data_IF_169565779813
#
_entry.id   IF_169565779813
#
_cell.length_a   1.000
_cell.length_b   1.000
_cell.length_c   1.000
_cell.angle_alpha   90.00
_cell.angle_beta   90.00
_cell.angle_gamma   90.00
#
_symmetry.space_group_name_H-M   'P 1'
#
loop_
_entity.id
_entity.type
_entity.pdbx_description
1 polymer ?
#
# COMPACT_ATOMS: atom_id res chain seq x y z
N UNK A 1 -8.98 5.95 28.48
CA UNK A 1 -9.03 7.22 27.58
C UNK A 1 -9.70 7.23 26.06
N UNK A 2 -9.97 6.14 25.51
CA UNK A 2 -10.96 5.85 24.66
C UNK A 2 -12.50 5.60 24.58
N UNK A 3 -12.91 6.03 25.44
CA UNK A 3 -14.50 5.95 26.03
C UNK A 3 -15.27 7.48 25.29
N UNK A 4 -16.49 7.38 24.69
CA UNK A 4 -16.63 8.61 24.31
C UNK A 4 -17.26 9.33 24.70
N UNK A 5 -17.68 9.44 25.91
CA UNK A 5 -17.80 10.29 27.31
C UNK A 5 -16.53 11.42 27.59
N UNK A 6 -15.43 10.66 27.09
CA UNK A 6 -14.46 11.51 27.07
C UNK A 6 -13.93 12.28 25.48
N UNK A 7 -14.01 11.40 24.40
CA UNK A 7 -13.93 12.00 23.21
C UNK A 7 -14.33 13.83 23.27
N UNK A 8 -13.55 14.64 23.41
CA UNK A 8 -14.59 15.94 23.48
C UNK A 8 -14.83 16.21 21.83
N UNK A 9 -14.06 16.04 21.03
CA UNK A 9 -13.63 16.23 20.18
C UNK A 9 -15.57 15.82 18.99
N UNK A 10 -16.22 15.09 19.51
CA UNK A 10 -17.47 14.46 19.33
C UNK A 10 -18.70 15.52 19.93
N UNK A 11 -18.12 16.32 20.54
CA UNK A 11 -18.92 17.59 21.17
C UNK A 11 -19.65 18.82 20.35
N UNK A 12 -20.30 19.27 20.48
CA UNK A 12 -20.82 20.94 20.16
C UNK A 12 -19.22 21.33 20.12
N UNK A 13 -18.96 22.37 19.83
CA UNK A 13 -18.31 23.73 20.61
C UNK A 13 -18.30 23.98 21.27
N UNK A 14 -19.86 24.64 21.77
CA UNK A 14 -20.17 24.90 23.06
C UNK A 14 -20.06 23.89 24.30
N UNK A 15 -20.63 22.47 23.78
CA UNK A 15 -20.22 21.52 25.27
C UNK A 15 -18.79 21.64 25.49
N UNK A 16 -17.96 21.27 24.26
CA UNK A 16 -16.73 21.47 24.85
C UNK A 16 -15.83 22.30 25.59
N UNK A 17 -16.22 23.80 25.06
CA UNK A 17 -15.49 24.68 25.74
C UNK A 17 -16.21 24.47 27.33
N UNK A 18 -17.53 24.61 27.74
CA UNK A 18 -18.15 23.97 28.60
C UNK A 18 -17.89 23.35 29.75
N UNK A 19 -17.18 22.05 29.16
CA UNK A 19 -16.42 20.74 29.77
C UNK A 19 -15.01 21.55 30.10
N UNK A 20 -14.08 21.29 29.32
CA UNK A 20 -12.46 22.35 29.49
C UNK A 20 -12.85 22.93 30.57
N UNK A 21 -13.62 23.97 30.22
CA UNK A 21 -13.65 25.28 31.28
C UNK A 21 -13.46 24.65 32.93
N UNK A 22 -14.12 24.01 33.10
CA UNK A 22 -14.55 23.41 34.35
C UNK A 22 -14.07 22.71 35.02
N UNK A 23 -13.63 21.22 33.85
CA UNK A 23 -13.05 20.44 34.31
C UNK A 23 -11.94 19.76 33.53
N UNK A 24 -11.41 20.87 32.95
CA UNK A 24 -10.12 20.86 32.00
C UNK A 24 -10.30 19.67 30.87
N UNK A 25 -8.88 19.24 30.46
CA UNK A 25 -9.56 17.83 29.80
C UNK A 25 -8.56 16.62 30.82
N UNK A 26 -9.71 15.93 31.10
CA UNK A 26 -9.28 14.55 32.22
C UNK A 26 -8.25 13.42 31.02
N UNK A 27 -8.52 13.52 30.07
CA UNK A 27 -7.53 12.64 28.75
C UNK A 27 -5.85 12.76 29.35
N UNK A 28 -5.49 14.66 29.09
CA UNK A 28 -4.26 14.83 29.80
C UNK A 28 -3.36 14.46 30.89
N UNK A 29 -4.17 14.90 31.68
CA UNK A 29 -4.15 14.17 33.09
C UNK A 29 -3.48 12.71 33.16
N UNK A 30 -4.98 11.90 33.02
CA UNK A 30 -4.44 10.44 33.31
C UNK A 30 -3.21 9.87 32.04
N UNK A 31 -3.20 11.16 30.59
CA UNK A 31 -1.86 10.55 30.35
C UNK A 31 -0.27 10.41 30.83
N UNK A 32 -1.03 11.95 31.64
CA UNK A 32 0.70 12.39 32.43
C UNK A 32 0.98 10.97 33.03
N UNK A 33 -0.08 10.25 33.72
CA UNK A 33 0.15 9.63 35.05
C UNK A 33 0.41 7.98 34.03
N UNK A 34 -0.18 8.01 32.36
CA UNK A 34 0.12 6.54 31.85
C UNK A 34 2.02 6.56 31.56
N UNK A 35 2.61 8.01 31.37
CA UNK A 35 3.84 8.21 31.05
C UNK A 35 4.49 8.05 32.49
N UNK A 36 4.70 8.62 33.28
CA UNK A 36 5.19 8.56 34.61
C UNK A 36 5.17 7.01 35.21
N UNK A 37 3.81 5.91 34.89
CA UNK A 37 4.24 4.86 35.12
C UNK A 37 5.03 3.99 34.22
N UNK A 38 4.97 4.06 32.90
CA UNK A 38 5.78 3.97 32.07
C UNK A 38 7.47 4.24 32.42
N UNK A 39 7.91 5.19 32.62
CA UNK A 39 9.22 5.44 32.90
C UNK A 39 9.69 4.89 34.12
N UNK A 40 8.68 5.00 35.62
CA UNK A 40 8.46 4.23 36.63
C UNK A 40 9.12 2.74 36.31
N UNK A 41 8.72 1.92 35.25
CA UNK A 41 8.69 0.28 35.31
C UNK A 41 10.30 -0.20 35.59
N UNK A 42 11.20 0.51 35.08
CA UNK A 42 12.76 0.05 35.14
C UNK A 42 12.71 -0.36 34.57
N UNK A 43 13.81 -1.96 34.83
CA UNK A 43 13.93 -2.84 34.16
C UNK A 43 13.15 -4.22 33.53
N UNK A 44 11.40 -3.65 33.94
CA UNK A 44 10.60 -4.67 33.63
C UNK A 44 9.99 -4.51 31.96
N UNK A 45 10.63 -3.15 31.77
CA UNK A 45 9.79 -2.33 30.21
C UNK A 45 10.13 -3.34 29.21
N UNK A 46 10.92 -4.26 28.83
CA UNK A 46 10.97 -4.62 28.04
C UNK A 46 9.92 -5.94 28.02
N UNK A 47 9.58 -6.42 29.03
CA UNK A 47 8.32 -7.43 29.32
C UNK A 47 7.16 -6.72 28.78
N UNK A 48 7.03 -5.65 28.13
CA UNK A 48 5.84 -4.75 27.63
C UNK A 48 5.98 -5.06 26.56
N UNK A 49 6.96 -4.82 26.45
CA UNK A 49 7.45 -4.88 24.41
C UNK A 49 7.07 -5.91 23.87
N UNK A 50 6.56 -6.18 22.93
CA UNK A 50 5.67 -5.25 21.96
C UNK A 50 4.36 -5.15 22.72
N UNK A 51 4.24 -5.74 23.29
CA UNK A 51 2.35 -6.24 23.76
C UNK A 51 1.72 -4.81 23.99
N UNK A 52 2.43 -3.78 24.62
CA UNK A 52 2.05 -2.43 25.01
C UNK A 52 1.55 -1.19 23.49
N UNK A 53 2.55 -1.70 22.68
CA UNK A 53 2.60 -0.65 21.58
C UNK A 53 1.44 -0.14 21.04
N UNK A 54 0.65 -1.33 20.92
CA UNK A 54 -1.33 -0.41 19.92
C UNK A 54 -2.10 0.25 21.10
N UNK A 55 -2.16 -0.29 22.93
CA UNK A 55 -2.28 0.82 23.84
C UNK A 55 -1.73 2.26 24.03
N UNK A 56 -0.54 2.59 23.76
CA UNK A 56 0.12 3.51 23.60
C UNK A 56 -0.23 4.02 22.35
N UNK A 57 0.02 3.44 21.22
CA UNK A 57 -0.66 3.96 19.68
C UNK A 57 -1.84 4.48 20.38
N UNK A 58 -3.26 3.94 20.67
CA UNK A 58 -4.48 4.29 21.13
C UNK A 58 -4.25 5.83 21.79
N UNK A 59 -3.34 5.87 22.96
CA UNK A 59 -3.17 7.09 23.64
C UNK A 59 -2.82 8.36 22.96
N UNK A 60 -2.00 7.85 22.23
CA UNK A 60 -1.33 9.40 21.32
C UNK A 60 -2.08 9.45 20.08
N UNK A 61 -2.98 9.09 19.40
CA UNK A 61 -3.65 9.49 18.64
C UNK A 61 -4.71 10.04 19.22
N UNK A 62 -5.04 10.38 20.29
CA UNK A 62 -5.98 11.40 21.06
C UNK A 62 -6.00 12.87 19.91
N UNK A 63 -6.45 13.64 20.04
CA UNK A 63 -6.39 14.82 19.21
C UNK A 63 -6.00 15.87 20.08
N UNK A 64 -5.49 15.58 20.86
CA UNK A 64 -5.11 16.34 21.95
C UNK A 64 -3.22 16.54 22.08
N UNK A 65 -2.63 18.09 21.89
CA UNK A 65 -1.58 17.98 21.56
C UNK A 65 -0.44 18.06 22.45
N UNK A 66 -0.44 18.72 23.85
CA UNK A 66 -0.20 18.51 24.72
C UNK A 66 0.17 17.21 25.19
N UNK A 67 -0.62 16.16 25.59
CA UNK A 67 -0.51 14.90 25.23
C UNK A 67 -0.12 14.72 24.66
N UNK A 68 0.13 14.06 22.98
CA UNK A 68 0.61 14.00 22.17
C UNK A 68 2.14 14.42 22.13
N UNK A 69 2.60 15.56 22.69
CA UNK A 69 4.12 15.76 22.90
C UNK A 69 4.60 14.80 24.00
N UNK A 70 4.04 14.79 24.97
CA UNK A 70 4.23 14.06 26.29
C UNK A 70 4.45 12.59 26.09
N UNK A 71 3.57 12.00 25.32
CA UNK A 71 3.29 10.55 25.14
C UNK A 71 3.82 9.68 24.46
N UNK A 72 4.66 10.38 22.93
CA UNK A 72 5.24 10.62 22.19
C UNK A 72 6.78 9.64 22.29
N UNK A 73 7.26 10.48 23.10
CA UNK A 73 8.80 9.88 23.65
C UNK A 73 8.83 8.75 24.01
N UNK A 74 7.41 8.00 24.59
CA UNK A 74 7.30 6.52 24.73
C UNK A 74 7.97 5.65 24.10
N UNK A 75 7.45 5.67 22.48
CA UNK A 75 8.04 5.34 21.74
C UNK A 75 9.40 4.68 21.49
N UNK A 76 9.92 6.45 21.73
CA UNK A 76 11.41 6.09 21.57
C UNK A 76 12.23 5.02 23.19
N UNK A 77 11.54 5.26 24.05
CA UNK A 77 12.23 4.36 25.19
C UNK A 77 11.61 3.07 24.99
N UNK A 78 10.87 2.52 24.26
CA UNK A 78 10.47 1.49 23.92
C UNK A 78 11.53 0.93 22.85
N UNK A 79 11.69 1.39 21.79
CA UNK A 79 12.71 1.51 20.97
C UNK A 79 13.82 1.11 21.88
N UNK A 80 14.43 1.83 22.79
CA UNK A 80 15.87 1.38 23.73
C UNK A 80 16.11 0.40 24.39
N UNK A 81 14.52 0.05 24.78
CA UNK A 81 14.29 -1.05 25.81
C UNK A 81 14.68 -2.32 24.85
N UNK A 82 13.54 -2.46 24.01
CA UNK A 82 14.49 -3.57 22.92
C UNK A 82 15.68 -3.49 22.60
N UNK A 83 16.36 -2.40 21.82
CA UNK A 83 18.00 -2.54 21.54
C UNK A 83 18.81 -2.51 21.90
N UNK A 84 18.55 -2.47 23.86
CA UNK A 84 19.62 -3.48 24.52
C UNK A 84 19.29 -4.08 25.28
N UNK A 85 18.07 -4.59 24.96
CA UNK A 85 17.64 -6.10 25.44
C UNK A 85 18.62 -6.85 25.43
N UNK A 86 18.74 -8.51 26.02
CA UNK A 86 19.52 -9.54 25.98
C UNK A 86 18.72 -10.22 24.74
N UNK A 87 19.81 -10.83 23.50
CA UNK A 87 18.71 -11.78 22.96
C UNK A 87 19.07 -13.18 23.70
N UNK A 88 19.07 -13.06 24.74
CA UNK A 88 18.83 -14.24 25.66
C UNK A 88 18.08 -14.67 27.03
N UNK A 89 16.76 -13.38 26.55
CA UNK A 89 15.94 -12.90 27.73
C UNK A 89 15.17 -14.52 28.68
N UNK A 90 15.08 -15.27 27.65
CA UNK A 90 14.48 -16.54 28.02
C UNK A 90 15.42 -17.88 28.82
N UNK A 91 16.54 -17.87 28.09
CA UNK A 91 17.06 -19.30 29.10
C UNK A 91 18.88 -18.48 29.66
N UNK A 92 18.43 -16.68 30.13
CA UNK A 92 19.29 -16.78 30.87
C UNK A 92 19.73 -16.53 32.43
N UNK A 93 20.20 -17.77 32.93
CA UNK A 93 19.93 -17.82 34.51
C UNK A 93 21.17 -17.40 34.72
N UNK A 94 20.75 -16.58 35.89
CA UNK A 94 22.29 -15.63 36.90
C UNK A 94 22.91 -14.05 35.73
N UNK A 95 24.07 -13.98 36.48
CA UNK A 95 24.60 -12.83 36.02
C UNK A 95 24.91 -12.45 34.74
N UNK A 96 24.74 -13.16 33.41
CA UNK A 96 24.69 -13.40 32.10
C UNK A 96 24.29 -12.02 31.74
N UNK A 97 23.00 -11.79 32.07
CA UNK A 97 21.95 -10.40 31.53
C UNK A 97 22.88 -9.38 31.60
N UNK A 98 24.03 -9.04 32.33
CA UNK A 98 24.45 -7.50 32.33
C UNK A 98 26.21 -7.71 31.01
N UNK A 99 26.29 -8.66 30.54
CA UNK A 99 27.71 -8.92 29.24
C UNK A 99 26.39 -8.31 28.66
N UNK A 100 28.00 -7.17 27.96
CA UNK A 100 27.63 -6.81 26.62
C UNK A 100 27.65 -7.49 25.39
N UNK A 101 28.18 -8.82 25.52
CA UNK A 101 28.35 -9.73 24.66
C UNK A 101 26.64 -9.68 23.61
N UNK A 102 25.62 -9.75 24.63
CA UNK A 102 24.42 -10.16 24.61
C UNK A 102 23.15 -9.45 24.00
N UNK A 103 24.12 -7.99 23.69
CA UNK A 103 22.76 -7.10 23.51
C UNK A 103 22.06 -7.60 22.12
N UNK A 104 20.63 -7.22 22.04
CA UNK A 104 20.18 -7.97 20.73
C UNK A 104 20.22 -6.38 19.78
N UNK A 105 20.88 -5.26 19.84
CA UNK A 105 21.13 -4.58 18.98
C UNK A 105 20.35 -4.16 17.81
N UNK A 106 18.96 -4.75 17.87
CA UNK A 106 17.86 -4.32 17.11
C UNK A 106 16.68 -3.98 17.79
N UNK A 107 15.65 -3.60 17.14
CA UNK A 107 13.95 -3.34 17.81
C UNK A 107 12.75 -3.58 17.09
N UNK A 108 13.31 -4.72 16.12
CA UNK A 108 12.67 -5.77 15.27
C UNK A 108 11.06 -5.77 15.59
N UNK A 109 11.10 -5.94 16.83
CA UNK A 109 9.34 -6.70 17.41
C UNK A 109 8.77 -5.40 17.66
N UNK A 110 9.57 -4.33 18.23
CA UNK A 110 8.90 -3.02 18.17
C UNK A 110 8.19 -2.52 16.87
N UNK A 111 9.37 -2.25 15.86
CA UNK A 111 9.23 -1.84 14.50
C UNK A 111 7.75 -2.63 14.05
N UNK A 112 7.72 -4.09 14.37
CA UNK A 112 6.66 -4.70 13.14
C UNK A 112 5.49 -4.66 13.85
N UNK A 113 5.10 -4.68 15.28
CA UNK A 113 4.08 -4.39 15.98
C UNK A 113 3.67 -3.04 15.99
N UNK A 114 4.94 -2.10 16.02
CA UNK A 114 4.62 -0.65 15.54
C UNK A 114 3.61 -0.61 14.07
N UNK A 115 4.11 -0.89 13.42
CA UNK A 115 3.38 -1.07 11.80
C UNK A 115 2.44 -1.47 11.68
N UNK A 116 2.38 -2.91 12.31
CA UNK A 116 0.82 -3.66 12.04
C UNK A 116 -0.06 -2.41 13.09
N UNK A 117 0.30 -2.19 14.68
CA UNK A 117 -0.57 -1.54 15.04
C UNK A 117 -1.10 -0.22 14.06
N UNK A 118 -0.57 0.84 13.95
CA UNK A 118 -0.71 1.87 13.34
C UNK A 118 -1.50 2.29 11.98
N UNK A 119 -1.06 0.34 10.97
CA UNK A 119 -1.90 0.37 10.27
C UNK A 119 -3.12 0.24 10.39
N UNK A 120 -3.82 -0.93 11.63
CA UNK A 120 -5.18 -0.93 11.65
C UNK A 120 -5.79 0.41 12.28
N UNK A 121 -5.19 1.10 13.05
CA UNK A 121 -5.62 2.39 13.65
C UNK A 121 -6.03 3.25 12.63
N UNK A 122 -5.17 3.54 11.84
CA UNK A 122 -5.61 4.05 10.48
C UNK A 122 -6.48 4.42 9.67
N UNK A 123 -6.85 2.94 9.95
CA UNK A 123 -7.91 2.17 8.94
C UNK A 123 -9.35 2.08 9.63
N UNK A 124 -8.72 2.20 10.72
CA UNK A 124 -10.16 2.30 12.12
C UNK A 124 -10.63 3.46 12.02
N UNK A 125 -9.88 4.85 11.26
CA UNK A 125 -10.35 6.23 11.06
C UNK A 125 -9.63 7.15 12.33
N UNK A 126 -8.78 6.61 12.47
CA UNK A 126 -7.76 7.21 13.92
C UNK A 126 -6.84 8.22 13.36
N UNK A 127 -5.94 8.90 13.56
CA UNK A 127 -4.65 9.61 13.15
C UNK A 127 -4.94 11.23 12.49
N UNK A 128 -4.37 11.45 12.23
CA UNK A 128 -4.47 12.93 11.81
C UNK A 128 -3.02 13.56 11.17
N UNK A 129 -2.85 14.81 9.99
CA UNK A 129 -1.77 15.00 9.38
C UNK A 129 -0.65 15.81 10.26
N UNK A 130 -1.58 16.46 11.97
CA UNK A 130 -1.06 17.13 12.91
C UNK A 130 -0.01 15.76 13.86
N UNK A 131 -0.70 14.58 13.77
CA UNK A 131 -0.04 13.67 14.63
C UNK A 131 1.35 12.96 13.93
N UNK A 132 1.19 12.91 12.14
CA UNK A 132 2.21 12.24 11.57
C UNK A 132 3.45 13.42 11.54
N UNK A 133 3.50 15.23 11.80
CA UNK A 133 4.39 16.06 11.95
C UNK A 133 4.71 15.64 13.45
N UNK A 134 4.21 15.44 14.32
CA UNK A 134 4.45 15.46 15.68
C UNK A 134 5.04 14.54 16.06
N UNK A 135 4.53 12.97 15.38
CA UNK A 135 5.87 11.97 15.51
C UNK A 135 6.75 12.07 14.88
N UNK A 136 6.86 12.35 13.40
CA UNK A 136 8.31 12.60 13.00
C UNK A 136 9.37 13.58 13.56
N UNK A 137 8.65 15.23 14.07
CA UNK A 137 9.79 16.24 14.52
C UNK A 137 10.42 15.56 15.53
N UNK A 138 9.32 14.83 16.44
CA UNK A 138 9.75 14.10 18.10
C UNK A 138 10.71 13.08 18.14
N UNK A 139 10.35 12.18 17.15
CA UNK A 139 11.24 11.08 16.86
C UNK A 139 12.40 11.02 16.18
N UNK A 140 12.40 11.64 15.40
CA UNK A 140 13.80 12.28 14.33
C UNK A 140 14.83 13.01 15.60
N UNK A 141 14.33 13.95 16.12
CA UNK A 141 15.28 14.77 17.08
C UNK A 141 15.90 13.81 18.08
N UNK A 142 14.68 12.97 18.85
CA UNK A 142 15.49 11.87 19.88
C UNK A 142 16.36 11.09 19.11
N UNK A 143 16.33 10.28 17.92
CA UNK A 143 16.89 9.46 17.24
C UNK A 143 17.64 10.13 17.06
N UNK A 144 18.35 11.36 16.81
CA UNK A 144 19.53 11.71 16.01
C UNK A 144 20.29 12.43 17.55
N UNK A 145 19.64 12.80 18.60
CA UNK A 145 20.42 12.55 19.77
C UNK A 145 21.05 11.46 20.34
N UNK A 146 20.28 10.65 19.63
CA UNK A 146 21.22 9.19 20.55
C UNK A 146 22.58 8.86 19.63
N UNK A 147 23.55 7.80 20.56
CA UNK A 147 24.48 7.51 20.04
C UNK A 147 24.82 6.12 19.38
N UNK A 148 24.23 5.21 18.87
CA UNK A 148 24.31 3.70 18.72
C UNK A 148 23.02 3.91 17.58
N UNK A 149 22.11 3.71 18.15
CA UNK A 149 20.94 3.72 17.45
C UNK A 149 20.00 4.82 16.57
N UNK A 150 20.93 5.94 16.14
CA UNK A 150 21.08 7.14 15.12
C UNK A 150 20.75 6.63 14.05
N UNK A 151 21.11 5.75 12.90
CA UNK A 151 20.85 5.50 11.72
C UNK A 151 19.43 5.00 11.97
N UNK A 152 19.51 3.60 12.41
CA UNK A 152 18.65 2.69 12.70
C UNK A 152 17.35 3.20 13.03
N UNK A 153 17.26 4.03 14.13
CA UNK A 153 15.75 4.84 14.49
C UNK A 153 15.51 5.95 13.19
N UNK A 154 16.30 6.37 13.12
CA UNK A 154 15.77 7.71 11.92
C UNK A 154 16.07 7.11 10.52
N UNK A 155 15.83 6.04 10.24
CA UNK A 155 15.10 4.91 8.61
C UNK A 155 14.03 4.47 9.38
N UNK A 156 13.79 4.02 10.84
CA UNK A 156 12.52 3.66 10.90
C UNK A 156 11.48 5.12 11.24
N UNK A 157 11.87 5.88 11.58
CA UNK A 157 10.83 6.95 11.65
C UNK A 157 10.47 7.48 10.27
N UNK A 158 11.56 7.73 9.29
CA UNK A 158 10.97 7.60 7.88
C UNK A 158 10.01 7.08 7.34
N UNK A 159 10.38 5.17 7.34
CA UNK A 159 9.35 4.69 7.30
C UNK A 159 7.84 5.03 8.21
N UNK A 160 8.01 5.17 8.99
CA UNK A 160 6.87 5.27 10.26
C UNK A 160 5.76 6.26 9.39
N UNK A 161 6.70 7.32 9.31
CA UNK A 161 6.02 9.11 8.81
C UNK A 161 5.42 8.78 7.78
N UNK A 162 5.87 7.69 6.62
CA UNK A 162 5.88 8.02 5.16
C UNK A 162 4.63 6.83 5.35
N UNK A 163 4.88 6.06 5.81
CA UNK A 163 3.34 4.65 6.43
C UNK A 163 2.00 6.02 6.52
N UNK A 164 1.91 6.80 7.51
CA UNK A 164 1.49 7.72 8.14
C UNK A 164 1.00 8.55 6.50
N UNK A 165 1.81 9.00 5.83
CA UNK A 165 1.32 9.87 4.94
C UNK A 165 0.88 9.18 3.52
N UNK A 166 1.13 8.03 3.50
CA UNK A 166 0.32 6.71 2.69
C UNK A 166 -1.22 6.49 2.59
N UNK A 167 -1.47 6.26 4.26
CA UNK A 167 -2.63 5.76 4.82
C UNK A 167 -3.29 6.96 4.77
N UNK A 168 -3.08 8.42 5.22
CA UNK A 168 -3.65 9.72 5.33
C UNK A 168 -4.11 9.77 4.22
N UNK A 169 -3.54 9.58 2.92
CA UNK A 169 -3.54 9.88 1.44
C UNK A 169 -4.79 9.05 1.01
N UNK A 170 -4.84 7.84 1.30
CA UNK A 170 -6.00 6.83 0.83
C UNK A 170 -7.16 6.64 1.40
N UNK A 171 -7.07 7.43 2.66
CA UNK A 171 -8.07 8.14 3.06
C UNK A 171 -9.09 9.15 2.76
N UNK A 172 -8.10 9.73 2.68
CA UNK A 172 -8.82 11.42 1.61
C UNK A 172 -9.25 10.86 0.52
N UNK A 173 -8.21 9.91 -0.54
CA UNK A 173 -9.08 9.47 -2.12
C UNK A 173 -10.78 8.46 -1.70
N UNK A 174 -10.77 7.86 -0.48
CA UNK A 174 -11.92 6.94 -0.20
C UNK A 174 -12.85 8.06 0.17
N UNK A 175 -12.74 9.29 1.21
CA UNK A 175 -13.93 10.48 1.70
C UNK A 175 -13.51 11.45 0.14
N UNK A 176 -13.00 11.43 -0.67
CA UNK A 176 -13.43 12.83 -1.59
C UNK A 176 -14.21 11.46 -3.06
N UNK A 177 -15.05 12.02 -3.39
CA UNK A 177 -15.58 11.76 -4.53
C UNK A 177 -14.55 11.80 -5.77
N UNK A 178 -13.98 12.30 -6.21
CA UNK A 178 -12.84 12.67 -6.88
C UNK A 178 -11.43 11.60 -7.11
N UNK A 179 -11.58 10.02 -7.23
CA UNK A 179 -11.13 9.28 -7.00
C UNK A 179 -9.69 8.87 -7.86
N UNK A 180 -9.06 9.95 -8.91
CA UNK A 180 -8.32 10.43 -9.35
C UNK A 180 -6.75 10.02 -8.97
N UNK A 181 -6.63 10.26 -7.76
CA UNK A 181 -5.19 10.73 -7.04
C UNK A 181 -4.69 9.10 -6.53
N UNK A 182 -4.99 7.98 -6.94
CA UNK A 182 -4.56 7.06 -6.10
C UNK A 182 -3.35 6.03 -6.19
N UNK A 183 -2.21 6.82 -7.26
CA UNK A 183 -0.77 6.59 -7.73
C UNK A 183 0.35 6.07 -6.28
N UNK A 184 0.27 7.15 -5.45
CA UNK A 184 0.62 7.46 -4.71
C UNK A 184 1.11 6.00 -3.46
N UNK A 185 0.09 5.70 -3.30
CA UNK A 185 0.61 4.94 -1.97
C UNK A 185 0.90 3.64 -2.62
N UNK A 186 0.47 3.11 -3.57
CA UNK A 186 1.43 1.39 -4.13
C UNK A 186 3.25 1.78 -4.22
N UNK A 187 3.28 2.92 -4.62
CA UNK A 187 4.66 3.04 -4.55
C UNK A 187 5.22 2.81 -3.33
N UNK A 188 4.84 3.42 -2.24
CA UNK A 188 5.39 3.38 -1.15
C UNK A 188 5.83 1.69 -0.48
N UNK A 189 4.52 0.77 -0.51
CA UNK A 189 4.41 -0.71 0.36
C UNK A 189 5.51 -1.53 -0.34
N UNK A 190 5.86 -1.14 -1.80
CA UNK A 190 6.81 -1.65 -2.86
C UNK A 190 8.48 -1.66 -2.56
N UNK A 191 8.50 -0.35 -1.62
CA UNK A 191 9.84 0.19 -1.13
C UNK A 191 10.22 -0.68 0.53
N UNK A 192 8.98 -1.09 1.08
CA UNK A 192 9.30 -1.49 2.84
C UNK A 192 9.31 -2.66 2.86
N UNK A 193 9.91 -3.99 1.76
CA UNK A 193 9.78 -5.29 2.15
C UNK A 193 8.47 -5.94 2.73
N UNK A 194 7.64 -5.05 3.04
CA UNK A 194 6.44 -5.55 3.40
C UNK A 194 5.22 -5.99 2.80
N UNK A 195 5.74 -6.96 1.79
CA UNK A 195 5.25 -7.67 0.72
C UNK A 195 3.21 -8.21 1.40
N UNK A 196 2.79 -8.34 1.95
CA UNK A 196 1.56 -8.53 3.04
C UNK A 196 0.92 -7.41 2.96
N UNK A 197 1.66 -6.46 3.70
CA UNK A 197 1.24 -4.87 3.16
C UNK A 197 0.68 -4.42 2.04
N UNK A 198 1.49 -4.40 1.20
CA UNK A 198 1.71 -4.00 -0.02
C UNK A 198 0.73 -4.95 -0.71
N UNK A 199 0.14 -6.39 -0.83
CA UNK A 199 -0.75 -7.45 -1.74
C UNK A 199 -2.40 -6.43 -1.04
N UNK A 200 -1.90 -6.30 0.38
CA UNK A 200 -3.61 -6.29 0.77
C UNK A 200 -4.08 -4.58 0.30
N UNK A 201 -2.91 -3.27 0.04
CA UNK A 201 -3.11 -2.44 -0.32
C UNK A 201 -3.55 -2.39 -1.91
N UNK A 202 -2.94 -3.38 -2.88
CA UNK A 202 -3.34 -3.17 -4.02
C UNK A 202 -4.62 -3.67 -4.10
N UNK A 203 -5.05 -5.00 -3.13
CA UNK A 203 -6.55 -5.53 -3.63
C UNK A 203 -7.17 -4.19 -3.04
N UNK A 204 -7.02 -3.69 -1.84
CA UNK A 204 -8.05 -2.30 -1.95
C UNK A 204 -8.05 -1.59 -2.71
N UNK A 205 -7.06 -1.00 -3.53
CA UNK A 205 -6.99 0.08 -4.71
C UNK A 205 -7.65 -0.80 -5.75
N UNK A 206 -7.27 -2.14 -6.27
CA UNK A 206 -8.32 -2.66 -6.76
C UNK A 206 -9.90 -2.90 -6.75
N UNK A 207 -10.42 -3.05 -6.25
CA UNK A 207 -11.69 -2.62 -5.49
C UNK A 207 -11.84 -1.19 -5.48
N UNK A 208 -11.36 -0.76 -5.57
CA UNK A 208 -11.93 1.08 -5.66
C UNK A 208 -12.04 1.53 -7.03
N UNK A 209 -10.33 0.85 -8.19
CA UNK A 209 -10.92 1.14 -9.25
C UNK A 209 -12.11 0.46 -9.87
N UNK A 210 -12.09 -0.92 -9.79
CA UNK A 210 -13.32 -1.54 -9.82
C UNK A 210 -14.84 -0.35 -9.67
N UNK A 211 -15.16 -0.17 -8.44
CA UNK A 211 -15.94 0.86 -7.85
C UNK A 211 -16.72 2.17 -9.00
N UNK A 212 -15.12 2.87 -9.70
CA UNK A 212 -14.72 3.54 -10.97
C UNK A 212 -15.46 3.59 -12.29
N UNK A 213 -15.67 1.86 -12.27
CA UNK A 213 -15.86 1.00 -13.52
C UNK A 213 -14.40 1.50 -14.05
N UNK A 214 -13.00 1.67 -13.63
CA UNK A 214 -11.87 2.08 -14.22
C UNK A 214 -11.19 0.46 -14.31
N UNK A 215 -11.86 0.22 -14.81
CA UNK A 215 -11.34 -1.64 -15.83
C UNK A 215 -9.71 -1.51 -15.76
N UNK A 216 -9.41 -0.87 -16.69
CA UNK A 216 -8.27 -0.97 -17.21
C UNK A 216 -7.05 -0.77 -15.71
N UNK A 217 -6.82 0.27 -14.93
CA UNK A 217 -6.70 0.85 -14.17
C UNK A 217 -6.46 -0.69 -12.88
N UNK A 218 -7.75 -1.28 -12.68
CA UNK A 218 -8.35 -2.13 -12.16
C UNK A 218 -6.90 -3.31 -12.61
N UNK A 219 -6.53 -3.87 -13.60
CA UNK A 219 -6.10 -4.54 -14.76
C UNK A 219 -4.71 -4.20 -13.78
N UNK A 220 -4.33 -2.76 -14.51
CA UNK A 220 -2.79 -3.06 -14.50
C UNK A 220 -2.19 -3.03 -12.46
N UNK A 221 -3.44 -2.95 -11.61
CA UNK A 221 -3.31 -2.98 -10.40
C UNK A 221 -3.00 -4.26 -10.25
N UNK A 222 -3.69 -5.12 -10.51
CA UNK A 222 -3.13 -6.76 -9.97
C UNK A 222 -2.01 -7.50 -11.16
N UNK A 223 -1.65 -6.41 -12.27
CA UNK A 223 0.00 -6.80 -12.82
C UNK A 223 0.87 -6.41 -11.96
N UNK A 224 1.12 -5.55 -11.27
CA UNK A 224 1.77 -5.30 -9.69
C UNK A 224 1.58 -6.37 -8.93
N UNK A 225 0.87 -7.04 -8.14
CA UNK A 225 -0.07 -8.08 -7.93
C UNK A 225 1.19 -9.13 -8.17
N UNK A 226 0.85 -9.27 -9.70
CA UNK A 226 1.53 -10.60 -10.59
C UNK A 226 2.98 -10.41 -10.34
N UNK A 227 3.82 -9.33 -10.57
CA UNK A 227 5.10 -9.07 -10.42
C UNK A 227 6.00 -9.99 -9.26
N UNK A 228 5.17 -10.31 -8.07
CA UNK A 228 5.55 -10.31 -6.67
C UNK A 228 5.19 -12.15 -6.54
N UNK A 229 5.02 -12.49 -7.76
CA UNK A 229 4.95 -14.48 -8.41
C UNK A 229 5.60 -14.83 -9.36
N UNK A 230 6.01 -16.15 -8.92
CA UNK A 230 6.70 -16.99 -10.02
C UNK A 230 5.28 -17.84 -10.39
N UNK A 231 6.33 -18.33 -11.40
CA UNK A 231 5.55 -19.61 -12.10
C UNK A 231 6.63 -21.30 -11.57
N UNK A 232 5.67 -21.19 -10.65
CA UNK A 232 6.28 -22.11 -9.37
C UNK A 232 5.07 -22.95 -8.51
N UNK A 233 5.48 -24.33 -8.80
CA UNK A 233 4.74 -25.18 -7.86
C UNK A 233 5.00 -24.68 -5.73
N UNK A 234 5.87 -24.07 -5.87
CA UNK A 234 6.20 -23.19 -4.46
C UNK A 234 4.79 -23.39 -3.57
N UNK A 235 4.93 -23.65 -2.34
CA UNK A 235 3.96 -23.40 -1.79
C UNK A 235 3.78 -21.48 -1.27
N UNK A 236 2.53 -21.39 -1.58
CA UNK A 236 2.70 -19.80 -1.31
C UNK A 236 2.14 -19.20 -0.01
N UNK A 237 2.99 -18.46 0.73
CA UNK A 237 2.68 -18.01 1.31
C UNK A 237 1.59 -17.29 1.86
N UNK A 238 0.94 -17.45 3.37
CA UNK A 238 -0.44 -16.74 3.37
C UNK A 238 -0.62 -15.03 3.77
N UNK A 239 1.32 -14.42 3.99
CA UNK A 239 1.45 -13.46 3.43
C UNK A 239 1.08 -12.77 2.08
N UNK A 240 1.18 -13.41 0.95
CA UNK A 240 0.70 -12.76 -0.39
C UNK A 240 -0.29 -13.02 -1.12
N UNK A 241 -1.37 -13.22 0.17
CA UNK A 241 -2.96 -13.86 -0.21
C UNK A 241 -3.83 -12.98 0.13
N UNK A 242 -4.72 -12.89 -0.51
CA UNK A 242 -6.09 -12.27 -0.45
C UNK A 242 -6.84 -12.67 -0.01
N UNK A 243 -8.24 -12.31 0.60
CA UNK A 243 -8.84 -13.19 1.31
C UNK A 243 -9.75 -13.43 -0.21
N UNK A 244 -10.39 -13.03 -1.22
CA UNK A 244 -10.63 -13.54 -2.61
C UNK A 244 -10.32 -14.84 -2.95
N UNK A 245 -8.51 -15.03 -2.60
CA UNK A 245 -8.25 -15.99 -3.68
C UNK A 245 -8.04 -16.96 -1.83
N UNK A 246 -8.69 -17.31 -1.46
CA UNK A 246 -8.43 -18.21 -0.58
C UNK A 246 -8.01 -19.67 -0.65
N UNK A 247 -8.56 -20.29 -2.05
CA UNK A 247 -8.35 -21.24 -2.69
C UNK A 247 -6.97 -21.99 -3.02
N UNK A 248 -6.49 -20.77 -3.46
CA UNK A 248 -5.14 -20.74 -4.23
C UNK A 248 -3.95 -21.36 -3.69
N UNK A 249 -3.45 -22.60 -3.80
CA UNK A 249 -2.12 -23.14 -2.51
C UNK A 249 -0.53 -22.32 -3.46
N UNK A 250 -0.60 -22.06 -4.51
CA UNK A 250 0.90 -22.47 -4.93
C UNK A 250 1.17 -21.29 -5.33
N UNK A 251 2.21 -20.57 -6.08
CA UNK A 251 2.74 -19.48 -6.63
C UNK A 251 1.66 -19.01 -7.60
N UNK A 252 2.14 -20.39 -9.11
CA UNK A 252 1.26 -20.56 -9.96
C UNK A 252 -0.38 -20.72 -10.17
N UNK A 253 -0.73 -21.23 -8.94
CA UNK A 253 -2.29 -21.10 -8.80
C UNK A 253 -2.65 -19.50 -8.83
N UNK A 254 -2.20 -19.05 -7.61
CA UNK A 254 -2.23 -17.46 -7.60
C UNK A 254 -2.32 -16.27 -8.80
N UNK A 255 -1.06 -16.80 -9.39
CA UNK A 255 -0.96 -16.36 -10.64
C UNK A 255 -1.76 -16.27 -11.76
N UNK A 256 -1.86 -17.39 -12.10
CA UNK A 256 -2.93 -17.67 -13.13
C UNK A 256 -4.42 -17.53 -12.96
N UNK A 257 -5.35 -17.26 -11.31
CA UNK A 257 -6.34 -16.92 -11.06
C UNK A 257 -6.23 -15.13 -11.14
N UNK A 258 -5.09 -14.73 -11.15
CA UNK A 258 -4.88 -13.16 -11.18
C UNK A 258 -5.23 -12.86 -12.81
N UNK A 259 -4.06 -13.58 -13.48
CA UNK A 259 -4.16 -13.63 -15.10
C UNK A 259 -5.68 -13.32 -15.37
N UNK A 260 -6.44 -14.47 -15.14
CA UNK A 260 -7.77 -14.80 -15.57
C UNK A 260 -8.34 -13.01 -15.26
N UNK A 261 -8.12 -12.65 -14.25
CA UNK A 261 -8.69 -11.52 -13.66
C UNK A 261 -8.22 -10.73 -14.42
N UNK A 262 -7.58 -10.08 -14.75
CA UNK A 262 -6.54 -8.93 -15.47
C UNK A 262 -7.33 -9.03 -16.68
N UNK A 263 -7.05 -10.35 -17.44
CA UNK A 263 -8.01 -9.87 -18.96
C UNK A 263 -9.39 -10.28 -18.75
N UNK A 264 -10.03 -10.25 -17.93
CA UNK A 264 -11.57 -9.82 -18.06
C UNK A 264 -11.60 -8.56 -17.70
N UNK A 265 -10.63 -7.68 -16.79
CA UNK A 265 -10.92 -6.59 -16.41
C UNK A 265 -10.20 -5.65 -17.79
N UNK A 266 -9.40 -6.34 -18.80
CA UNK A 266 -8.85 -5.54 -19.84
C UNK A 266 -9.64 -5.59 -20.61
N UNK A 267 -10.42 -6.52 -20.69
CA UNK A 267 -12.10 -6.90 -21.76
C UNK A 267 -12.81 -6.08 -21.55
N UNK A 268 -13.29 -5.32 -20.27
CA UNK A 268 -14.28 -4.64 -20.03
C UNK A 268 -13.68 -3.32 -20.23
N UNK A 269 -12.26 -3.07 -19.95
CA UNK A 269 -11.94 -1.66 -20.08
C UNK A 269 -11.66 -1.47 -21.77
N UNK A 270 -12.32 -2.14 -22.78
CA UNK A 270 -11.45 -2.16 -24.20
C UNK A 270 -10.06 -1.95 -25.02
N UNK A 271 -9.52 -2.52 -23.55
CA UNK A 271 -7.85 -2.87 -23.63
C UNK A 271 -7.36 -4.33 -24.28
N UNK A 272 -7.89 -4.53 -25.81
CA UNK A 272 -7.98 -5.81 -26.13
C UNK A 272 -6.18 -6.73 -26.13
N UNK A 273 -5.43 -5.46 -27.28
CA UNK A 273 -4.10 -5.69 -26.98
C UNK A 273 -3.47 -5.93 -25.75
N UNK A 274 -3.55 -5.58 -24.70
CA UNK A 274 -3.10 -5.73 -23.59
C UNK A 274 -3.73 -7.47 -22.97
N UNK A 275 -5.17 -7.63 -23.02
CA UNK A 275 -5.68 -8.96 -22.89
C UNK A 275 -4.99 -9.99 -23.45
N UNK A 276 -4.61 -9.70 -25.11
CA UNK A 276 -3.98 -10.74 -25.75
C UNK A 276 -2.53 -11.32 -25.55
N UNK A 277 -1.83 -10.16 -25.28
CA UNK A 277 -0.64 -10.27 -24.69
C UNK A 277 -0.66 -11.08 -23.15
N UNK A 278 -1.35 -11.14 -22.31
CA UNK A 278 -1.55 -12.09 -21.27
C UNK A 278 -2.35 -13.11 -21.25
N UNK A 279 -2.63 -13.40 -22.43
CA UNK A 279 -3.27 -14.64 -23.12
C UNK A 279 -1.89 -15.52 -23.44
N UNK A 280 -0.89 -14.76 -24.57
CA UNK A 280 -0.06 -15.39 -24.96
C UNK A 280 1.16 -15.53 -23.54
N UNK A 281 1.41 -14.53 -22.56
CA UNK A 281 2.23 -15.52 -21.46
C UNK A 281 1.45 -16.79 -20.83
N UNK A 282 0.04 -16.64 -20.87
CA UNK A 282 -0.59 -17.41 -19.94
C UNK A 282 -0.51 -19.04 -21.05
N UNK A 283 -0.71 -18.79 -22.41
CA UNK A 283 -0.41 -19.85 -23.55
C UNK A 283 1.45 -20.60 -23.41
N UNK A 284 1.43 -19.49 -23.20
CA UNK A 284 3.08 -20.24 -23.31
C UNK A 284 3.59 -21.57 -21.95
N UNK A 285 3.05 -20.50 -20.49
CA UNK A 285 2.59 -21.66 -19.59
C UNK A 285 1.80 -23.11 -19.84
N UNK A 286 1.02 -23.06 -20.67
CA UNK A 286 -0.03 -24.37 -20.75
C UNK A 286 0.65 -25.45 -21.49
N UNK A 287 1.21 -24.49 -22.36
CA UNK A 287 2.03 -25.65 -23.87
C UNK A 287 3.71 -25.73 -23.31
N UNK A 288 4.29 -25.07 -22.34
CA UNK A 288 5.29 -25.75 -21.96
C UNK A 288 5.68 -26.38 -20.40
N UNK A 289 4.83 -25.82 -19.55
CA UNK A 289 4.92 -26.35 -18.34
C UNK A 289 3.97 -27.58 -18.14
N UNK A 290 2.14 -27.20 -18.03
CA UNK A 290 1.51 -27.80 -17.74
C UNK A 290 1.27 -29.18 -18.10
N UNK A 291 1.39 -28.44 -20.21
CA UNK A 291 0.94 -29.41 -20.96
C UNK A 291 -0.62 -29.54 -20.93
N UNK A 292 -1.67 -28.61 -20.65
CA UNK A 292 -2.97 -28.56 -20.23
C UNK A 292 -3.52 -28.00 -21.90
N UNK A 293 -3.52 -28.47 -22.67
CA UNK A 293 -4.56 -27.93 -23.75
C UNK A 293 -5.61 -28.03 -23.92
N UNK A 294 -6.33 -28.40 -23.05
CA UNK A 294 -7.97 -28.08 -23.08
C UNK A 294 -7.89 -26.41 -22.75
N UNK A 295 -7.44 -26.17 -21.88
CA UNK A 295 -6.69 -24.97 -20.94
C UNK A 295 -6.41 -23.45 -22.10
N UNK A 296 -5.36 -24.30 -22.48
CA UNK A 296 -5.01 -23.48 -24.32
C UNK A 296 -5.85 -23.56 -25.23
N UNK A 297 -7.07 -24.82 -25.65
CA UNK A 297 -7.66 -24.36 -27.02
C UNK A 297 -9.07 -23.19 -26.30
N UNK A 298 -9.10 -23.00 -25.17
CA UNK A 298 -10.18 -22.11 -24.03
C UNK A 298 -9.56 -20.59 -24.35
N UNK A 299 -8.08 -20.24 -24.30
CA UNK A 299 -7.49 -19.53 -24.36
C UNK A 299 -7.33 -18.88 -25.80
N UNK A 300 -7.25 -19.51 -26.62
CA UNK A 300 -7.16 -19.39 -28.13
C UNK A 300 -8.32 -19.03 -28.70
N UNK A 301 -9.47 -19.56 -28.73
CA UNK A 301 -10.47 -19.38 -28.61
C UNK A 301 -11.12 -17.49 -28.26
N UNK A 302 -10.83 -17.17 -26.92
CA UNK A 302 -10.35 -16.17 -26.37
C UNK A 302 -10.13 -15.04 -27.27
N UNK A 303 -9.04 -15.48 -27.83
CA UNK A 303 -7.77 -14.29 -28.33
C UNK A 303 -8.75 -13.91 -29.76
N UNK A 304 -9.10 -15.16 -30.35
CA UNK A 304 -9.92 -14.88 -31.64
C UNK A 304 -10.71 -14.04 -31.09
N UNK A 305 -11.39 -14.31 -30.32
CA UNK A 305 -12.55 -12.77 -29.71
C UNK A 305 -12.30 -11.23 -30.00
N UNK A 306 -10.85 -11.46 -29.27
CA UNK A 306 -10.00 -10.17 -28.83
C UNK A 306 -9.65 -9.53 -30.28
N UNK A 307 -9.26 -10.37 -31.24
CA UNK A 307 -8.85 -10.11 -32.53
C UNK A 307 -10.10 -9.46 -32.99
N UNK A 308 -11.12 -10.25 -33.30
CA UNK A 308 -12.45 -9.69 -33.71
C UNK A 308 -12.58 -8.22 -33.26
N UNK A 309 -12.94 -7.85 -32.06
CA UNK A 309 -13.28 -6.94 -31.45
C UNK A 309 -12.34 -5.57 -31.84
N UNK A 310 -10.88 -5.88 -32.32
CA UNK A 310 -9.88 -4.71 -32.37
C UNK A 310 -10.38 -4.52 -33.71
N UNK A 311 -10.58 -5.57 -34.57
CA UNK A 311 -10.41 -5.52 -35.75
C UNK A 311 -12.39 -4.53 -36.38
N UNK A 312 -13.85 -5.04 -35.47
CA UNK A 312 -14.32 -4.08 -35.23
C UNK A 312 -14.47 -3.06 -34.70
N UNK A 313 -13.35 -2.44 -34.12
CA UNK A 313 -13.38 -1.24 -33.23
C UNK A 313 -12.40 -0.04 -34.63
N UNK A 314 -11.38 -0.63 -35.43
CA UNK A 314 -10.92 0.17 -36.24
C UNK A 314 -12.35 0.36 -37.29
N UNK A 315 -12.76 -1.22 -37.95
CA UNK A 315 -13.79 -0.75 -38.73
C UNK A 315 -15.28 0.57 -38.21
N UNK A 316 -15.29 0.63 -37.33
CA UNK A 316 -15.90 2.06 -36.19
C UNK A 316 -15.24 3.10 -36.82
N UNK A 317 -13.85 2.97 -36.27
CA UNK A 317 -13.39 4.37 -36.30
C UNK A 317 -13.02 4.82 -37.93
N UNK A 318 -12.76 3.87 -38.88
CA UNK A 318 -12.91 4.67 -40.35
C UNK A 318 -13.97 4.97 -40.36
N UNK A 319 -15.09 4.18 -40.36
CA UNK A 319 -16.68 4.71 -40.94
C UNK A 319 -16.76 6.02 -39.81
N UNK A 320 -16.33 6.60 -38.91
CA UNK A 320 -16.63 7.75 -38.12
C UNK A 320 -15.81 8.96 -39.03
N UNK A 321 -14.49 8.43 -39.41
CA UNK A 321 -13.32 9.22 -40.35
C UNK A 321 -13.99 9.32 -41.91
N UNK A 322 -14.86 8.38 -42.09
CA UNK A 322 -16.06 8.42 -43.50
C UNK A 322 -17.14 9.44 -43.68
N UNK A 323 -17.78 9.39 -42.74
CA UNK A 323 -18.89 10.23 -41.93
C UNK A 323 -18.29 11.48 -41.75
N UNK A 324 -17.38 12.17 -40.91
CA UNK A 324 -16.43 13.22 -40.94
C UNK A 324 -15.70 13.76 -42.27
N UNK A 325 -15.37 13.10 -43.24
CA UNK A 325 -14.85 13.66 -44.71
C UNK A 325 -16.48 14.06 -45.38
N UNK A 326 -17.41 13.83 -45.30
CA UNK A 326 -18.66 14.24 -45.63
C UNK A 326 -19.54 15.55 -44.50
N UNK A 327 -18.93 16.17 -43.87
CA UNK A 327 -19.30 17.45 -43.29
C UNK A 327 -18.10 17.81 -42.69
N UNK A 328 -17.76 19.19 -43.38
CA UNK A 328 -16.54 20.08 -43.82
C UNK A 328 -17.25 20.64 -42.28
N UNK A 329 -16.46 20.97 -41.29
CA UNK A 329 -15.79 21.90 -40.06
C UNK A 329 -17.14 22.86 -39.34
N UNK A 330 -16.90 22.16 -37.63
CA UNK A 330 -16.52 23.36 -37.18
C UNK A 330 -15.79 22.41 -35.72
N UNK A 331 -14.97 23.40 -35.51
CA UNK A 331 -14.00 23.00 -34.31
C UNK A 331 -14.30 22.53 -32.99
N UNK A 332 -13.77 21.39 -32.70
CA UNK A 332 -13.30 21.46 -30.84
C UNK A 332 -12.56 20.07 -30.31
N UNK A 333 -11.67 19.56 -31.33
CA UNK A 333 -10.85 18.47 -31.08
C UNK A 333 -9.31 18.79 -30.61
N UNK A 334 -9.55 19.87 -29.71
CA UNK A 334 -7.92 19.61 -29.07
C UNK A 334 -8.82 19.84 -27.66
N UNK A 335 -8.64 18.72 -26.46
CA UNK A 335 -8.98 19.08 -25.26
C UNK A 335 -8.33 17.18 -24.75
N UNK A 336 -8.15 16.18 -24.90
CA UNK A 336 -8.10 14.71 -25.17
C UNK A 336 -6.48 14.39 -25.11
N UNK A 337 -5.44 15.16 -25.46
CA UNK A 337 -4.13 14.56 -24.89
C UNK A 337 -2.98 14.95 -24.03
N UNK A 338 -3.54 15.11 -22.89
CA UNK A 338 -3.09 15.59 -21.62
C UNK A 338 -2.74 14.52 -20.37
N UNK A 339 -3.03 13.25 -20.82
CA UNK A 339 -3.21 12.61 -19.78
C UNK A 339 -2.54 11.36 -19.54
N UNK A 340 -1.44 11.13 -20.49
CA UNK A 340 -1.55 10.03 -20.83
C UNK A 340 0.57 10.14 -21.00
N UNK A 341 0.98 11.42 -20.41
CA UNK A 341 2.43 11.46 -20.44
C UNK A 341 3.63 11.45 -18.98
N UNK A 342 3.14 10.45 -18.19
CA UNK A 342 3.65 10.33 -17.13
C UNK A 342 4.04 8.92 -17.27
N UNK A 343 3.88 8.01 -17.63
CA UNK A 343 4.18 6.57 -18.01
C UNK A 343 5.13 6.09 -18.72
N UNK A 344 5.47 7.15 -19.99
CA UNK A 344 6.48 7.17 -20.96
C UNK A 344 7.96 7.54 -20.39
N UNK A 345 8.30 8.11 -19.06
CA UNK A 345 9.40 8.49 -18.79
C UNK A 345 10.67 7.66 -18.46
N UNK A 346 9.99 6.28 -18.10
CA UNK A 346 11.38 5.77 -18.03
C UNK A 346 11.83 4.50 -18.77
N UNK A 347 11.63 5.09 -19.96
CA UNK A 347 11.80 4.13 -21.61
C UNK A 347 13.07 4.68 -21.86
N UNK A 348 14.32 5.07 -21.45
CA UNK A 348 15.51 5.73 -21.89
C UNK A 348 16.55 4.44 -21.52
N UNK A 349 16.87 3.92 -22.12
CA UNK A 349 18.20 3.76 -23.09
C UNK A 349 18.12 2.28 -23.85
N UNK A 350 18.82 2.21 -24.74
CA UNK A 350 18.83 1.34 -26.32
C UNK A 350 19.25 -0.15 -26.50
N UNK A 351 18.69 -0.96 -27.48
CA UNK A 351 19.15 -1.83 -28.35
C UNK A 351 17.72 -2.34 -29.18
N UNK A 352 18.03 -2.09 -30.49
CA UNK A 352 17.00 -2.70 -31.42
C UNK A 352 16.10 -2.16 -31.92
N UNK A 353 16.23 -1.31 -32.78
CA UNK A 353 15.50 -0.66 -34.36
C UNK A 353 15.19 -1.66 -35.04
N UNK A 354 14.61 -2.50 -35.36
CA UNK A 354 14.48 -3.16 -37.05
C UNK A 354 13.07 -2.80 -37.04
N UNK A 355 13.23 -1.63 -37.89
CA UNK A 355 12.40 -1.42 -39.13
C UNK A 355 11.39 -2.26 -40.05
N UNK A 356 10.65 -2.59 -40.06
CA UNK A 356 9.43 -3.29 -40.83
C UNK A 356 9.07 -2.35 -41.58
N UNK A 357 9.05 -1.37 -43.09
CA UNK A 357 8.53 -0.71 -43.69
C UNK A 357 7.82 -1.65 -44.84
N UNK A 358 6.51 -2.00 -44.45
CA UNK A 358 5.71 -2.10 -45.53
C UNK A 358 5.32 -0.89 -46.25
N UNK A 359 5.64 -0.79 -47.84
CA UNK A 359 5.11 0.04 -48.42
C UNK A 359 3.64 -0.10 -48.96
N UNK A 360 2.71 0.65 -48.71
CA UNK A 360 1.66 1.08 -49.77
C UNK A 360 1.57 1.76 -50.65
N UNK A 361 2.20 0.99 -51.97
CA UNK A 361 2.03 1.80 -53.31
C UNK A 361 0.76 1.91 -53.47
N UNK A 362 -0.23 2.46 -53.81
CA UNK A 362 -1.55 2.64 -54.51
C UNK A 362 -1.27 2.36 -55.81
N UNK A 363 -1.79 1.48 -56.97
CA UNK A 363 -2.56 1.01 -57.91
C UNK A 363 -3.48 2.07 -58.00
N UNK A 364 -3.59 2.97 -59.52
CA UNK A 364 -4.42 3.38 -59.76
C UNK A 364 -5.41 2.99 -60.50
N UNK A 365 -6.83 3.12 -60.23
CA UNK A 365 -8.00 3.14 -60.88
C UNK A 365 -9.30 3.11 -60.09
#
# INVERSE_FOLDING_TARGET
MTQDALQLENFSYNKRMRIISQYKDMRREMGFEIRSMWFNLGQNKVQFVPSLVGLILEMTLIPEPELRKATIPIFFDMMQCEFYSSRYEIESFGDTKRDSSHIKANFSDFENEMIVKLDALFEGGKGDVEYKSLFHDIMIELCAQHTTMHEDGIKFVKIVSRLMESLLEYRSIIVDENKENTMSCTDFYSEINKKEMYIRYLNKLFDLHLECDNFTEAAYTLELHTKLLHWSDEILSSLLKGEKYAMAKTHRQLKEALYYTIIDNYSKGKMWECAIKKCQELAEQYEQETFDYERLSALHNRMAVFYDDIMKRQGQSQNIFEWATTVKVSHNFYKIKFLCTVVRSTRDSPILMLEYSMNFQKPNC
#
